data_IF_025225442811
#
_entry.id   IF_025225442811
#
_cell.length_a   1.000
_cell.length_b   1.000
_cell.length_c   1.000
_cell.angle_alpha   90.00
_cell.angle_beta   90.00
_cell.angle_gamma   90.00
#
_symmetry.space_group_name_H-M   'P 1'
#
loop_
_entity.id
_entity.type
_entity.pdbx_description
1 polymer ?
#
# COMPACT_ATOMS: atom_id res chain seq x y z
N UNK A 1 9.00 -4.92 15.13
CA UNK A 1 9.64 -3.97 15.53
C UNK A 1 9.04 -2.31 15.02
N UNK A 2 9.50 -2.23 13.40
CA UNK A 2 9.01 -1.31 13.25
C UNK A 2 7.74 -1.44 13.16
N UNK A 3 6.82 -2.27 12.70
CA UNK A 3 5.70 -1.70 12.58
C UNK A 3 4.91 -1.12 13.34
N UNK A 4 5.12 -1.71 14.72
CA UNK A 4 4.86 -1.34 16.21
C UNK A 4 5.04 0.16 16.10
N UNK A 5 6.75 0.51 15.87
CA UNK A 5 7.05 2.31 15.77
C UNK A 5 5.77 2.86 14.80
N UNK A 6 5.88 2.37 13.63
CA UNK A 6 4.81 3.17 12.67
C UNK A 6 3.45 3.15 13.44
N UNK A 7 2.59 2.18 13.78
CA UNK A 7 1.32 2.32 14.83
C UNK A 7 1.59 3.12 15.70
N UNK A 8 2.57 3.07 16.57
CA UNK A 8 2.46 4.19 17.67
C UNK A 8 2.65 5.58 17.09
N UNK A 9 3.83 6.07 15.96
CA UNK A 9 3.49 7.44 15.71
C UNK A 9 2.10 7.50 15.15
N UNK A 10 1.49 6.87 14.38
CA UNK A 10 0.35 6.64 13.52
C UNK A 10 -1.02 7.06 14.52
N UNK A 11 -1.04 6.30 15.96
CA UNK A 11 -1.78 6.28 16.59
C UNK A 11 -1.79 8.24 17.51
N UNK A 12 0.02 8.20 17.49
CA UNK A 12 -0.09 9.96 18.40
C UNK A 12 -0.62 10.94 17.52
N UNK A 13 -0.11 10.62 16.01
CA UNK A 13 -0.67 11.57 15.51
C UNK A 13 -2.10 11.89 14.74
N UNK A 14 -3.33 10.63 15.35
CA UNK A 14 -4.91 10.42 14.89
C UNK A 14 -5.25 9.84 16.26
N UNK A 15 -6.09 8.71 16.27
CA UNK A 15 -5.84 7.73 17.58
C UNK A 15 -5.84 6.81 17.45
N UNK A 16 -6.36 5.50 18.50
CA UNK A 16 -6.41 4.49 18.26
C UNK A 16 -6.82 3.85 16.98
N UNK A 17 -7.74 4.16 16.50
CA UNK A 17 -8.95 3.32 15.61
C UNK A 17 -8.16 3.85 14.06
N UNK A 18 -6.70 4.10 14.01
CA UNK A 18 -6.12 4.40 12.68
C UNK A 18 -5.46 3.07 12.24
N UNK A 19 -5.32 2.42 13.50
CA UNK A 19 -4.52 1.05 12.94
C UNK A 19 -5.17 0.32 12.40
N UNK A 20 -7.04 -0.19 12.25
CA UNK A 20 -7.42 -0.70 11.61
C UNK A 20 -7.13 -0.40 9.53
N UNK A 21 -6.34 0.96 9.29
CA UNK A 21 -5.80 0.94 8.10
C UNK A 21 -5.09 0.13 7.72
N UNK A 22 -4.72 -1.01 8.56
CA UNK A 22 -3.81 -2.14 8.19
C UNK A 22 -4.08 -3.36 7.84
N UNK A 23 -5.92 -3.20 8.20
CA UNK A 23 -6.59 -4.68 7.98
C UNK A 23 -5.70 -6.30 8.98
N UNK A 24 -4.58 -5.75 9.70
CA UNK A 24 -4.50 -6.97 10.16
C UNK A 24 -3.16 -7.63 10.04
N UNK A 25 -2.77 -6.96 8.55
CA UNK A 25 -1.44 -7.56 7.62
C UNK A 25 -0.36 -7.64 8.43
N UNK A 26 -0.13 -9.36 8.65
CA UNK A 26 1.88 -9.49 8.96
C UNK A 26 2.67 -8.90 8.47
N UNK A 27 2.47 -8.50 7.21
CA UNK A 27 3.37 -7.68 6.80
C UNK A 27 2.85 -7.01 5.67
N UNK A 28 3.86 -5.28 5.54
CA UNK A 28 3.63 -4.52 4.63
C UNK A 28 4.86 -4.09 3.59
N UNK A 29 4.93 -3.82 2.46
CA UNK A 29 5.37 -3.45 2.15
C UNK A 29 5.04 -2.32 1.58
N UNK A 30 5.86 -1.14 1.67
CA UNK A 30 5.28 0.44 1.33
C UNK A 30 6.16 0.55 -0.08
N UNK A 31 5.68 1.45 -1.00
CA UNK A 31 6.19 1.46 -2.38
C UNK A 31 6.19 3.19 -2.43
N UNK A 32 7.36 3.27 -2.61
CA UNK A 32 7.38 5.02 -2.72
C UNK A 32 7.44 5.28 -4.36
N UNK A 33 7.38 6.64 -4.73
CA UNK A 33 7.33 7.30 -5.50
C UNK A 33 8.39 8.36 -6.35
N UNK A 34 8.71 8.95 -6.92
CA UNK A 34 10.01 10.27 -6.99
C UNK A 34 8.77 11.42 -7.41
N UNK A 35 8.45 12.35 -6.60
CA UNK A 35 7.61 13.25 -6.87
C UNK A 35 7.79 14.33 -8.06
N UNK A 36 9.17 14.15 -8.50
CA UNK A 36 9.73 14.86 -9.96
C UNK A 36 9.57 14.03 -11.07
N UNK A 37 9.06 12.50 -11.24
CA UNK A 37 8.72 11.76 -12.14
C UNK A 37 7.33 11.31 -12.64
N UNK A 38 6.69 12.16 -13.48
CA UNK A 38 5.64 11.83 -13.60
C UNK A 38 4.81 10.19 -13.14
N UNK A 39 5.63 9.33 -14.52
CA UNK A 39 5.73 7.85 -14.66
C UNK A 39 6.19 7.43 -13.35
N UNK A 40 6.75 7.77 -12.49
CA UNK A 40 7.20 7.14 -11.28
C UNK A 40 5.37 6.31 -10.20
N UNK A 41 4.53 7.03 -10.60
CA UNK A 41 3.29 6.79 -10.08
C UNK A 41 2.83 5.34 -10.64
N UNK A 42 3.32 5.13 -12.28
CA UNK A 42 2.41 4.20 -12.97
C UNK A 42 4.05 2.76 -13.11
N UNK A 43 5.19 3.04 -12.19
CA UNK A 43 5.86 2.31 -12.03
C UNK A 43 5.16 1.19 -10.91
N UNK A 44 5.39 2.23 -9.60
CA UNK A 44 4.75 1.94 -8.89
C UNK A 44 3.50 0.92 -8.69
N UNK A 45 2.27 1.13 -9.79
CA UNK A 45 1.51 0.42 -9.86
C UNK A 45 1.75 -1.13 -10.48
N UNK A 46 2.23 -0.92 -11.81
CA UNK A 46 3.26 -2.34 -12.10
C UNK A 46 3.99 -2.96 -11.31
N UNK A 47 4.77 -2.40 -10.30
CA UNK A 47 5.38 -3.01 -9.06
C UNK A 47 4.82 -3.71 -8.12
N UNK A 48 3.67 -3.15 -7.93
CA UNK A 48 2.58 -3.83 -6.72
C UNK A 48 2.13 -4.86 -7.47
N UNK A 49 1.20 -4.88 -9.05
CA UNK A 49 0.51 -5.74 -9.62
C UNK A 49 1.40 -7.29 -9.49
N UNK A 50 3.22 -6.94 -9.64
CA UNK A 50 3.55 -8.22 -9.86
C UNK A 50 4.18 -8.65 -8.92
N UNK A 51 3.92 -8.15 -7.80
CA UNK A 51 3.84 -8.56 -6.18
C UNK A 51 2.75 -9.70 -6.13
N UNK A 52 1.63 -8.86 -6.33
CA UNK A 52 0.50 -9.71 -5.73
C UNK A 52 0.11 -10.60 -6.91
N UNK A 53 0.51 -11.03 -8.16
CA UNK A 53 0.71 -11.75 -8.60
C UNK A 53 1.99 -12.75 -8.11
N UNK A 54 2.89 -12.44 -7.70
CA UNK A 54 3.65 -13.33 -7.03
C UNK A 54 3.21 -13.76 -5.79
N UNK A 55 2.70 -13.09 -5.23
CA UNK A 55 2.33 -13.34 -3.68
C UNK A 55 0.80 -14.47 -4.06
N UNK A 56 0.12 -14.57 -5.21
CA UNK A 56 -1.14 -15.44 -5.34
C UNK A 56 -0.54 -16.58 -5.96
N UNK A 57 0.85 -16.70 -6.71
CA UNK A 57 1.17 -17.89 -7.02
C UNK A 57 1.80 -18.76 -5.82
N UNK A 58 2.37 -18.17 -4.55
CA UNK A 58 3.07 -18.51 -3.47
C UNK A 58 1.91 -18.85 -2.73
N UNK A 59 0.16 -18.91 -3.22
CA UNK A 59 -0.72 -18.92 -1.64
C UNK A 59 -0.63 -17.91 -0.74
N UNK A 60 0.08 -17.19 -1.19
CA UNK A 60 0.11 -15.24 -0.16
C UNK A 60 -1.69 -14.20 -0.70
N UNK A 61 -1.98 -14.57 0.31
CA UNK A 61 -2.84 -13.28 0.09
C UNK A 61 -2.18 -11.92 0.40
N UNK A 62 -2.68 -11.20 -0.34
CA UNK A 62 -2.56 -9.83 -0.81
C UNK A 62 -3.48 -8.32 -0.95
N UNK A 63 -3.08 -7.16 -0.54
CA UNK A 63 -4.12 -6.57 -0.39
C UNK A 63 -3.60 -4.99 -0.49
N UNK A 64 -3.98 -3.69 -1.64
CA UNK A 64 -3.91 -2.82 -1.46
C UNK A 64 -4.73 -1.76 -0.58
N UNK A 65 -3.38 -1.45 -0.18
CA UNK A 65 -4.37 -0.40 0.80
C UNK A 65 -3.58 1.33 0.69
N UNK A 66 -4.54 1.90 0.36
CA UNK A 66 -4.14 3.38 0.13
C UNK A 66 -4.33 4.07 1.56
N UNK A 67 -5.52 4.04 2.79
CA UNK A 67 -5.91 4.70 3.84
C UNK A 67 -4.27 5.09 4.21
N UNK A 68 -3.21 3.50 4.59
CA UNK A 68 -2.29 3.81 5.03
C UNK A 68 -1.51 5.19 4.70
N UNK A 69 -1.26 4.79 3.46
CA UNK A 69 -0.12 5.88 2.71
C UNK A 69 -0.53 7.55 2.82
N UNK A 70 -2.11 7.82 2.13
CA UNK A 70 -2.56 8.79 2.55
C UNK A 70 -2.25 9.50 3.59
N UNK A 71 -2.29 9.22 4.95
CA UNK A 71 -2.69 9.32 6.36
C UNK A 71 -1.46 9.42 6.80
N UNK A 72 -0.17 8.76 5.97
CA UNK A 72 1.15 8.92 6.31
C UNK A 72 1.33 10.23 5.70
N UNK A 73 1.57 10.53 4.64
CA UNK A 73 1.40 11.43 3.73
C UNK A 73 1.15 13.25 4.15
N UNK A 74 -0.68 12.38 4.43
CA UNK A 74 -1.29 14.07 4.51
C UNK A 74 -0.50 14.64 6.03
N UNK A 75 -0.01 14.33 6.61
CA UNK A 75 -0.18 14.61 8.27
C UNK A 75 1.40 14.53 8.31
N UNK A 76 2.01 15.69 8.83
CA UNK A 76 3.48 16.03 8.80
C UNK A 76 4.25 15.43 10.24
N UNK A 77 2.72 15.31 11.24
CA UNK A 77 3.54 14.57 12.53
C UNK A 77 3.77 12.84 12.18
N UNK A 78 3.58 12.21 10.96
CA UNK A 78 3.96 11.09 10.60
C UNK A 78 5.55 11.48 10.00
N UNK A 79 6.17 12.19 9.16
CA UNK A 79 7.02 12.39 8.87
C UNK A 79 8.10 11.46 9.28
N UNK A 80 8.42 10.99 10.67
CA UNK A 80 9.29 9.72 11.73
C UNK A 80 8.94 9.07 10.78
N UNK A 81 7.92 8.81 10.45
CA UNK A 81 7.48 7.23 9.44
C UNK A 81 8.36 7.07 8.15
N UNK A 82 8.63 8.16 7.85
CA UNK A 82 8.97 8.18 6.02
C UNK A 82 10.69 7.96 6.36
N UNK A 83 11.18 8.43 7.64
CA UNK A 83 12.66 8.52 7.87
C UNK A 83 12.72 7.24 8.41
N UNK A 84 11.94 6.52 9.29
CA UNK A 84 12.20 4.86 9.91
C UNK A 84 12.12 4.12 8.56
N UNK A 85 11.46 4.39 7.77
CA UNK A 85 11.43 3.73 6.29
C UNK A 85 12.41 3.79 5.18
N UNK A 86 13.47 4.35 5.29
CA UNK A 86 15.14 5.16 4.71
C UNK A 86 14.02 5.77 3.63
N UNK A 87 13.00 6.37 3.37
CA UNK A 87 12.00 6.93 2.27
C UNK A 87 13.44 8.60 2.13
N UNK A 88 13.90 8.59 1.10
CA UNK A 88 14.62 9.51 -0.01
C UNK A 88 14.18 10.86 0.54
N UNK A 89 14.60 12.10 0.08
CA UNK A 89 14.32 13.42 -0.07
C UNK A 89 13.50 13.20 -1.84
N UNK A 90 12.37 13.77 -1.72
CA UNK A 90 12.16 14.07 -3.19
C UNK A 90 10.92 12.72 -3.36
N UNK A 91 10.76 12.03 -2.51
CA UNK A 91 9.98 10.71 -2.54
C UNK A 91 8.84 10.49 -1.46
N UNK A 92 7.32 10.51 -1.88
CA UNK A 92 6.74 9.85 -0.83
C UNK A 92 5.98 8.41 -1.26
N UNK A 93 5.63 8.32 -0.28
CA UNK A 93 4.81 6.92 -0.37
C UNK A 93 3.31 6.65 -1.29
N UNK A 94 3.46 5.98 -2.15
CA UNK A 94 2.81 6.05 -3.94
C UNK A 94 1.66 4.55 -3.40
N UNK A 95 2.23 3.75 -2.73
CA UNK A 95 1.06 2.37 -2.61
C UNK A 95 1.74 1.72 -1.56
N UNK A 96 0.77 0.93 -0.91
CA UNK A 96 0.71 0.12 -0.04
C UNK A 96 0.71 -1.22 0.08
N UNK A 97 1.34 -2.62 -0.12
CA UNK A 97 0.57 -3.75 -0.06
C UNK A 97 0.65 -4.59 1.50
N UNK A 98 -0.21 -4.73 1.87
CA UNK A 98 -0.41 -5.66 2.78
C UNK A 98 -0.33 -7.39 2.50
N UNK A 99 0.40 -7.85 3.15
CA UNK A 99 0.41 -9.75 2.46
C UNK A 99 0.13 -10.23 3.84
N UNK A 100 -0.22 -11.69 3.44
CA UNK A 100 -0.96 -12.35 4.57
C UNK A 100 -0.93 -13.76 4.40
N UNK A 101 -1.29 -14.74 4.95
CA UNK A 101 -2.66 -16.19 4.46
C UNK A 101 -3.64 -15.29 4.21
N UNK A 102 -4.82 -15.21 3.17
CA UNK A 102 -5.78 -14.91 3.58
C UNK A 102 -6.88 -16.25 4.57
N UNK A 103 -7.76 -15.48 5.07
CA UNK A 103 -9.36 -16.13 6.32
C UNK A 103 -10.19 -15.77 4.95
N UNK A 104 -10.28 -15.39 4.24
CA UNK A 104 -11.40 -15.34 3.35
C UNK A 104 -11.36 -15.60 2.20
N UNK A 105 -12.43 -16.29 1.25
CA UNK A 105 -12.52 -16.80 -0.33
C UNK A 105 -13.19 -16.27 -0.99
N UNK A 106 -13.56 -14.54 -0.96
CA UNK A 106 -14.21 -13.60 -1.76
C UNK A 106 -14.61 -14.36 -3.11
N UNK A 107 -16.50 -14.42 -3.74
CA UNK A 107 -16.06 -14.63 -5.22
C UNK A 107 -15.44 -13.35 -5.91
N UNK A 108 -14.85 -13.96 -7.11
CA UNK A 108 -14.98 -12.49 -7.59
C UNK A 108 -15.57 -11.59 -8.32
N UNK A 109 -15.97 -10.27 -8.21
CA UNK A 109 -16.91 -9.53 -8.78
C UNK A 109 -16.64 -9.51 -10.40
N UNK A 110 -17.61 -9.87 -11.01
CA UNK A 110 -18.30 -9.59 -12.31
C UNK A 110 -17.44 -8.36 -12.90
N UNK A 111 -16.56 -9.10 -14.21
CA UNK A 111 -15.86 -8.01 -14.81
C UNK A 111 -16.94 -7.18 -16.10
N UNK A 112 -16.84 -5.93 -16.08
CA UNK A 112 -17.91 -5.43 -17.12
C UNK A 112 -16.87 -5.03 -18.90
N UNK A 113 -17.27 -6.28 -19.34
CA UNK A 113 -16.49 -6.51 -21.12
C UNK A 113 -17.26 -5.39 -21.50
N UNK A 114 -17.91 -4.29 -21.10
CA UNK A 114 -18.76 -3.18 -22.16
C UNK A 114 -17.29 -1.80 -22.00
N UNK A 115 -16.30 -2.12 -21.52
CA UNK A 115 -15.35 -1.23 -21.35
C UNK A 115 -14.02 -1.49 -22.04
N UNK A 116 -14.08 -2.67 -23.11
CA UNK A 116 -12.98 -2.71 -23.92
C UNK A 116 -13.63 -2.71 -24.89
N UNK A 117 -13.04 -2.35 -26.31
CA UNK A 117 -13.70 -2.29 -27.23
C UNK A 117 -12.21 -1.93 -28.62
N UNK A 118 -12.64 -2.81 -29.73
CA UNK A 118 -11.21 -2.60 -30.67
C UNK A 118 -11.18 -2.01 -31.39
N UNK A 119 -10.70 -0.99 -31.91
CA UNK A 119 -10.80 0.05 -33.16
C UNK A 119 -9.97 -0.53 -34.37
N UNK A 120 -10.88 -1.23 -35.56
CA UNK A 120 -10.52 -1.95 -36.38
C UNK A 120 -9.94 -0.31 -37.56
#
# INVERSE_FOLDING_TARGET
EVMNYIKQVMIDAYDEKVIGCFRGAPVMVFIARDVNYDFSAYDCGLMAENMMLAAQSLGVGSICLGSPVRLINDNPACAPILKRLKISEGYELSLCVGLGYADEAPEAKPRDKGKVWFVK
#
